data_IF_788527497151
#
_entry.id   IF_788527497151
#
_cell.length_a   1.000
_cell.length_b   1.000
_cell.length_c   1.000
_cell.angle_alpha   90.00
_cell.angle_beta   90.00
_cell.angle_gamma   90.00
#
_symmetry.space_group_name_H-M   'P 1'
#
loop_
_entity.id
_entity.type
_entity.pdbx_description
1 polymer ?
#
# COMPACT_ATOMS: atom_id res chain seq x y z
N UNK A 1 10.44 -13.69 -9.54
CA UNK A 1 10.96 -12.37 -9.52
C UNK A 1 9.45 -12.07 -9.05
N UNK A 2 9.38 -10.42 -8.47
CA UNK A 2 8.07 -10.24 -8.28
C UNK A 2 8.41 -9.14 -9.03
N UNK A 3 6.47 -8.47 -8.80
CA UNK A 3 6.52 -7.47 -10.19
C UNK A 3 5.28 -6.65 -9.20
N UNK A 4 5.78 -5.57 -9.90
CA UNK A 4 4.73 -4.14 -8.95
C UNK A 4 3.87 -3.18 -9.49
N UNK A 5 2.61 -3.08 -9.17
CA UNK A 5 2.10 -1.80 -10.39
C UNK A 5 1.92 -0.80 -9.37
N UNK A 6 2.11 0.28 -9.59
CA UNK A 6 1.37 2.15 -8.82
C UNK A 6 -0.13 1.60 -8.42
N UNK A 7 -0.52 2.24 -7.14
CA UNK A 7 -1.70 1.96 -6.45
C UNK A 7 -2.67 2.83 -7.58
N UNK A 8 -2.00 3.88 -7.83
CA UNK A 8 -3.06 4.83 -7.90
C UNK A 8 -1.95 5.75 -9.01
N UNK A 9 -3.17 6.69 -10.06
CA UNK A 9 -2.57 7.74 -10.47
C UNK A 9 -1.14 8.10 -10.03
N UNK A 10 -0.23 8.49 -10.69
CA UNK A 10 1.09 9.44 -10.59
C UNK A 10 0.35 10.80 -9.65
N UNK A 11 -0.94 11.42 -10.78
CA UNK A 11 -1.03 12.82 -10.35
C UNK A 11 -1.40 13.12 -8.86
N UNK A 12 -2.02 11.79 -8.28
CA UNK A 12 -2.32 11.55 -6.87
C UNK A 12 -1.11 11.84 -5.79
N UNK A 13 0.13 11.09 -6.28
CA UNK A 13 1.16 11.45 -5.18
C UNK A 13 1.54 12.38 -4.48
N UNK A 14 1.83 11.96 -3.48
CA UNK A 14 1.83 13.02 -1.85
C UNK A 14 3.09 12.98 -1.33
N UNK A 15 3.17 13.16 -0.05
CA UNK A 15 4.81 13.00 0.33
C UNK A 15 5.21 12.31 -0.01
N UNK A 16 6.77 11.87 -0.36
CA UNK A 16 7.58 11.26 -0.82
C UNK A 16 8.24 10.12 0.17
N UNK A 17 8.83 9.12 -0.10
CA UNK A 17 9.49 8.44 0.75
C UNK A 17 11.14 9.56 1.00
N UNK A 18 11.24 9.35 2.24
CA UNK A 18 12.39 10.50 2.58
C UNK A 18 11.63 11.96 3.02
N UNK A 19 10.67 12.20 2.98
CA UNK A 19 10.53 13.47 2.89
C UNK A 19 10.89 14.05 4.06
N UNK A 20 11.07 15.09 4.44
CA UNK A 20 11.72 15.59 5.60
C UNK A 20 11.09 17.18 5.78
N UNK A 21 9.79 17.28 5.21
CA UNK A 21 9.12 18.49 5.73
C UNK A 21 9.20 18.98 7.57
N UNK A 22 8.64 20.17 7.80
CA UNK A 22 9.03 20.42 9.01
C UNK A 22 8.22 19.20 10.18
N UNK A 23 6.83 19.46 10.12
CA UNK A 23 5.96 18.41 10.79
C UNK A 23 6.62 17.35 10.92
N UNK A 24 7.56 16.57 10.46
CA UNK A 24 8.08 15.33 10.59
C UNK A 24 9.87 15.67 11.62
N UNK A 25 10.03 16.87 11.90
CA UNK A 25 10.78 17.17 13.49
C UNK A 25 12.23 15.81 13.34
N UNK A 26 12.66 16.35 11.63
CA UNK A 26 13.92 15.47 11.53
C UNK A 26 13.84 14.00 10.92
N UNK A 27 12.63 13.63 10.99
CA UNK A 27 12.30 12.05 10.65
C UNK A 27 12.02 11.67 9.38
N UNK A 28 12.52 11.11 8.64
CA UNK A 28 11.91 11.08 7.05
C UNK A 28 10.82 10.66 6.94
N UNK A 29 10.18 10.59 5.75
CA UNK A 29 9.04 9.81 5.61
C UNK A 29 9.35 8.74 5.46
N UNK A 30 8.25 7.42 6.13
CA UNK A 30 9.17 6.13 5.83
C UNK A 30 8.12 5.41 4.49
N UNK A 31 7.53 5.71 4.00
CA UNK A 31 6.75 5.29 3.01
C UNK A 31 6.51 6.51 1.47
N UNK A 32 5.45 6.23 1.28
CA UNK A 32 5.27 6.69 -0.13
C UNK A 32 3.33 7.05 -0.19
N UNK A 33 3.14 8.12 -0.26
CA UNK A 33 2.00 8.66 -0.24
C UNK A 33 1.20 8.85 -1.04
N UNK A 34 -0.30 8.40 -0.95
CA UNK A 34 -1.02 9.24 -2.49
C UNK A 34 -2.61 9.36 -1.92
N UNK A 35 -2.88 10.44 -2.94
CA UNK A 35 -3.93 10.99 -1.97
C UNK A 35 -5.45 11.19 -3.26
N UNK A 36 -6.20 9.56 -3.75
CA UNK A 36 -7.18 9.80 -4.30
C UNK A 36 -7.99 10.38 -3.66
N UNK A 37 -9.50 10.09 -4.22
CA UNK A 37 -10.44 10.34 -3.44
C UNK A 37 -10.88 9.49 -2.33
N UNK A 38 -11.43 10.16 -0.89
CA UNK A 38 -11.61 8.78 -0.07
C UNK A 38 -12.49 8.08 -0.41
N UNK A 39 -12.43 6.26 0.33
CA UNK A 39 -13.36 5.62 -0.14
C UNK A 39 -12.83 5.10 -1.28
N UNK A 40 -11.84 5.12 -1.96
CA UNK A 40 -11.19 4.61 -3.38
C UNK A 40 -10.70 3.22 -2.79
N UNK A 41 -11.05 2.18 -3.72
CA UNK A 41 -10.30 0.70 -3.43
C UNK A 41 -8.80 0.89 -3.35
N UNK A 42 -7.96 0.62 -2.83
CA UNK A 42 -6.47 0.37 -2.90
C UNK A 42 -6.43 -1.25 -3.58
N UNK A 43 -5.58 -1.12 -5.01
CA UNK A 43 -5.36 -2.82 -5.11
C UNK A 43 -4.20 -2.84 -4.44
N UNK A 44 -3.72 -3.85 -4.22
CA UNK A 44 -2.72 -4.76 -3.93
C UNK A 44 -1.95 -4.60 -4.91
N UNK A 45 -0.69 -3.75 -4.43
CA UNK A 45 0.39 -3.58 -5.33
C UNK A 45 1.25 -4.63 -6.28
N UNK A 46 1.31 -5.91 -5.77
CA UNK A 46 2.14 -7.18 -5.71
C UNK A 46 0.84 -8.28 -5.35
N UNK A 47 1.43 -9.13 -5.85
CA UNK A 47 1.37 -10.89 -5.46
C UNK A 47 1.92 -11.31 -3.81
N UNK A 48 1.08 -11.72 -3.08
CA UNK A 48 1.67 -12.19 -1.76
C UNK A 48 0.60 -12.51 -0.68
N UNK A 49 0.54 -12.85 0.17
CA UNK A 49 -0.12 -13.48 1.56
C UNK A 49 -0.49 -12.11 2.46
N UNK A 50 -1.71 -12.03 2.82
CA UNK A 50 -1.81 -11.48 4.06
C UNK A 50 -1.45 -11.65 5.27
N UNK A 51 -0.59 -10.90 5.83
CA UNK A 51 0.68 -11.34 7.00
C UNK A 51 -0.13 -10.45 8.67
N UNK A 52 -0.52 -9.06 8.35
CA UNK A 52 -1.55 -8.19 9.22
C UNK A 52 -2.14 -7.51 8.54
N UNK A 53 -3.56 -7.80 9.58
CA UNK A 53 -4.44 -6.84 9.21
C UNK A 53 -5.06 -6.77 10.98
N UNK A 54 -4.64 -5.30 11.08
CA UNK A 54 -5.16 -4.79 12.17
C UNK A 54 -5.38 -3.29 12.54
N UNK A 55 -5.54 -2.98 13.47
CA UNK A 55 -5.23 -1.61 14.07
C UNK A 55 -4.03 -1.23 14.68
N UNK A 56 -3.69 0.29 14.30
CA UNK A 56 -1.95 0.26 15.29
C UNK A 56 -2.96 2.35 15.53
N UNK A 57 -2.79 3.14 16.76
CA UNK A 57 -2.89 4.34 16.72
C UNK A 57 -2.64 4.94 15.68
N UNK A 58 -1.14 4.89 15.09
CA UNK A 58 -0.78 5.92 14.61
C UNK A 58 -1.09 5.20 13.02
N UNK A 59 -1.61 4.20 12.52
CA UNK A 59 -1.47 4.09 11.12
C UNK A 59 -2.95 3.99 11.39
N UNK A 60 -4.05 3.72 12.01
CA UNK A 60 -5.44 3.64 11.98
C UNK A 60 -5.61 2.12 11.44
N UNK A 61 -6.28 1.41 10.40
CA UNK A 61 -6.47 0.37 10.01
C UNK A 61 -5.36 0.23 8.91
N UNK A 62 -4.75 -1.11 9.12
CA UNK A 62 -3.34 -1.38 8.27
C UNK A 62 -3.46 -2.85 7.71
N UNK A 63 -2.82 -3.03 6.70
CA UNK A 63 -2.61 -4.14 6.17
C UNK A 63 -1.10 -4.07 5.59
N UNK A 64 -0.52 -5.57 6.26
CA UNK A 64 0.62 -5.70 5.65
C UNK A 64 0.69 -7.21 5.43
N UNK A 65 1.57 -7.29 4.03
CA UNK A 65 1.24 -8.51 2.62
C UNK A 65 3.02 -9.08 2.62
N UNK A 66 3.07 -10.24 2.25
CA UNK A 66 4.33 -10.34 2.04
C UNK A 66 4.44 -10.49 0.34
N UNK A 67 5.63 -10.74 0.30
CA UNK A 67 5.98 -10.43 -1.56
C UNK A 67 6.60 -11.54 -2.15
N UNK A 68 6.89 -11.82 -2.93
CA UNK A 68 7.81 -12.48 -3.75
C UNK A 68 8.98 -12.73 -3.91
N UNK A 69 9.92 -10.97 -3.29
CA UNK A 69 10.95 -11.30 -3.48
C UNK A 69 11.25 -11.10 -1.88
N UNK A 70 10.99 -11.58 -1.14
CA UNK A 70 11.33 -11.33 -0.20
C UNK A 70 11.07 -9.66 1.16
N UNK A 71 10.27 -9.26 0.41
CA UNK A 71 9.70 -8.16 0.61
C UNK A 71 7.94 -7.95 1.77
N UNK A 72 8.12 -6.92 2.68
CA UNK A 72 6.34 -6.53 2.94
C UNK A 72 6.41 -5.32 2.66
N UNK A 73 4.97 -5.61 2.34
CA UNK A 73 4.17 -4.15 2.53
C UNK A 73 3.08 -3.96 3.36
N UNK A 74 2.99 -2.35 3.61
CA UNK A 74 2.03 -1.87 4.43
C UNK A 74 1.70 -0.61 3.54
N UNK A 75 -0.04 -0.92 3.71
CA UNK A 75 -0.88 -0.04 3.52
C UNK A 75 -1.47 0.26 4.72
N UNK A 76 -1.53 1.68 5.09
CA UNK A 76 -2.19 2.63 6.13
C UNK A 76 -3.17 3.22 6.09
N UNK A 77 -3.56 3.80 7.27
CA UNK A 77 -5.08 4.85 7.07
C UNK A 77 -6.04 4.53 6.20
N UNK A 78 -6.21 2.35 6.32
CA UNK A 78 -7.56 2.30 5.71
C UNK A 78 -8.43 3.11 6.05
N UNK A 79 -9.88 2.90 5.18
CA UNK A 79 -11.36 3.70 5.98
C UNK A 79 -11.97 2.77 7.00
N UNK A 80 -11.64 1.30 7.01
CA UNK A 80 -12.62 0.39 8.02
C UNK A 80 -11.17 -0.84 7.45
N UNK A 81 -11.51 -1.72 8.78
CA UNK A 81 -10.70 -2.84 8.61
C UNK A 81 -11.29 -4.16 7.15
N UNK A 82 -10.37 -4.03 6.69
CA UNK A 82 -10.93 -4.79 5.63
C UNK A 82 -11.17 -6.54 5.61
N UNK A 83 -11.81 -7.71 4.98
CA UNK A 83 -12.41 -8.27 5.23
C UNK A 83 -11.47 -9.47 4.98
N UNK A 84 -10.64 -9.45 5.41
CA UNK A 84 -9.13 -10.54 4.37
C UNK A 84 -8.81 -11.08 5.79
N UNK A 85 -8.74 -12.36 5.41
CA UNK A 85 -8.13 -12.87 6.41
C UNK A 85 -6.43 -13.89 6.32
N UNK A 86 -5.90 -13.65 7.59
CA UNK A 86 -4.56 -13.90 7.59
C UNK A 86 -3.87 -15.17 7.18
N UNK A 87 -2.94 -15.43 5.54
CA UNK A 87 -2.79 -16.18 5.13
C UNK A 87 -3.45 -15.80 3.92
N UNK A 88 -4.34 -14.86 3.32
CA UNK A 88 -5.28 -15.41 2.00
C UNK A 88 -4.07 -14.51 1.45
N UNK A 89 -3.87 -15.35 0.36
CA UNK A 89 -2.75 -14.95 -0.99
C UNK A 89 -3.64 -13.64 -1.54
N UNK A 90 -3.32 -12.74 -2.00
CA UNK A 90 -3.73 -11.37 -3.08
C UNK A 90 -2.81 -11.69 -3.88
N UNK A 91 -3.41 -10.86 -5.03
CA UNK A 91 -2.50 -11.20 -6.87
C UNK A 91 -2.67 -9.55 -7.04
N UNK A 92 -1.61 -9.51 -7.85
CA UNK A 92 -1.41 -7.76 -7.97
C UNK A 92 -3.33 -7.09 -8.70
N UNK A 93 -3.40 -6.03 -7.96
CA UNK A 93 -5.00 -5.45 -8.09
C UNK A 93 -6.16 -6.02 -7.73
N UNK A 94 -5.59 -7.27 -6.84
CA UNK A 94 -6.82 -7.36 -5.83
C UNK A 94 -7.20 -6.44 -4.77
N UNK A 95 -8.13 -6.46 -4.28
CA UNK A 95 -8.66 -4.92 -3.20
C UNK A 95 -8.09 -5.68 -2.35
N UNK A 96 -7.79 -4.50 -1.75
CA UNK A 96 -6.50 -4.85 -0.28
C UNK A 96 -7.63 -3.94 1.00
N UNK A 97 -8.30 -3.00 0.73
CA UNK A 97 -9.14 -2.02 1.34
C UNK A 97 -9.34 -0.65 1.01
N UNK A 98 -10.01 0.31 1.47
CA UNK A 98 -10.16 2.18 0.80
C UNK A 98 -9.66 2.87 1.41
N UNK A 99 -9.34 3.75 0.91
CA UNK A 99 -8.82 5.10 1.22
C UNK A 99 -9.48 5.67 2.43
N UNK A 100 -8.63 5.97 3.55
CA UNK A 100 -9.34 6.42 4.65
C UNK A 100 -8.95 7.57 5.08
N UNK A 101 -8.62 7.64 5.93
CA UNK A 101 -7.99 8.70 6.99
C UNK A 101 -7.88 8.58 8.96
N UNK A 102 -7.94 7.26 9.02
CA UNK A 102 -7.68 6.67 10.23
C UNK A 102 -6.63 6.42 10.80
N UNK A 103 -6.32 6.70 11.92
CA UNK A 103 -4.73 6.77 12.81
C UNK A 103 -4.71 8.12 13.25
N UNK A 104 -3.63 8.53 13.92
CA UNK A 104 -2.96 9.76 14.91
C UNK A 104 -2.00 10.44 13.71
N UNK A 105 -1.30 9.78 13.26
CA UNK A 105 -0.36 10.26 11.96
C UNK A 105 -1.14 10.59 11.00
N UNK A 106 -2.56 10.55 10.31
CA UNK A 106 -2.94 11.25 9.38
C UNK A 106 -4.01 12.13 9.80
N UNK A 107 -4.02 13.06 8.60
CA UNK A 107 -3.94 14.13 8.91
C UNK A 107 -5.00 15.03 7.69
N UNK A 108 -5.70 14.01 6.38
CA UNK A 108 -6.47 13.86 5.57
C UNK A 108 -6.39 12.68 4.74
N UNK A 109 -7.38 12.29 3.87
CA UNK A 109 -7.46 11.10 3.44
C UNK A 109 -6.38 10.95 2.20
N UNK A 110 -5.72 9.40 3.12
CA UNK A 110 -4.45 9.57 1.94
C UNK A 110 -4.08 7.96 2.02
N UNK A 111 -3.25 7.48 0.92
CA UNK A 111 -3.16 5.88 1.40
C UNK A 111 -1.56 6.22 1.94
N UNK A 112 -1.19 5.21 2.88
CA UNK A 112 0.68 5.61 3.23
C UNK A 112 0.67 4.25 3.20
N UNK A 113 1.83 4.31 1.92
CA UNK A 113 2.38 2.64 1.44
C UNK A 113 3.86 2.59 2.42
N UNK A 114 3.94 1.67 2.84
CA UNK A 114 5.78 1.31 2.93
C UNK A 114 5.85 0.07 2.23
N UNK A 115 7.34 -0.42 1.73
CA UNK A 115 8.05 -1.59 1.89
C UNK A 115 9.21 -1.58 2.65
N UNK A 116 9.17 -2.72 3.08
CA UNK A 116 10.62 -2.92 4.06
C UNK A 116 10.90 -4.65 4.02
N UNK A 117 12.23 -4.81 4.68
CA UNK A 117 12.70 -5.93 4.59
C UNK A 117 12.42 -6.84 5.96
N UNK A 118 11.47 -6.25 6.55
CA UNK A 118 11.40 -6.32 7.83
C UNK A 118 9.81 -6.88 7.77
N UNK A 119 8.87 -7.89 8.20
CA UNK A 119 7.70 -8.15 8.78
C UNK A 119 7.03 -6.80 9.70
N UNK A 120 7.95 -6.04 10.01
CA UNK A 120 7.53 -4.81 11.35
C UNK A 120 7.94 -3.61 10.54
N UNK A 121 7.10 -3.44 9.56
CA UNK A 121 7.01 -2.11 8.57
C UNK A 121 7.42 -1.17 9.01
N UNK A 122 6.38 -0.83 10.16
CA UNK A 122 6.16 0.64 10.71
C UNK A 122 7.24 0.65 12.13
N UNK A 123 7.83 -0.55 12.52
CA UNK A 123 8.38 -0.45 13.44
C UNK A 123 10.13 -0.72 13.48
N UNK A 124 10.10 -1.10 12.05
CA UNK A 124 11.73 -1.46 11.67
C UNK A 124 12.76 -0.11 11.30
N UNK A 125 13.67 -0.25 11.92
CA UNK A 125 14.59 0.72 11.72
C UNK A 125 14.98 1.18 10.05
N UNK A 126 14.97 2.80 9.86
CA UNK A 126 14.44 3.05 8.37
C UNK A 126 15.77 2.59 7.40
N UNK A 127 16.85 1.81 7.83
CA UNK A 127 17.49 1.36 6.98
C UNK A 127 17.04 0.07 6.12
N UNK A 128 16.09 -0.45 6.74
CA UNK A 128 15.39 -1.51 6.41
C UNK A 128 14.11 -1.43 5.24
N UNK A 129 13.75 -0.04 5.59
CA UNK A 129 12.68 0.37 4.36
C UNK A 129 13.29 0.59 2.97
N UNK A 130 12.39 0.37 2.39
CA UNK A 130 13.09 0.54 0.63
C UNK A 130 11.85 1.70 0.51
N UNK A 131 12.52 2.47 -1.13
CA UNK A 131 11.45 3.33 -1.71
C UNK A 131 10.63 2.84 -2.84
N UNK A 132 9.21 3.02 -2.27
CA UNK A 132 7.99 2.21 -3.05
C UNK A 132 8.42 2.56 -4.55
N UNK A 133 8.49 3.86 -4.67
CA UNK A 133 8.24 4.48 -6.17
C UNK A 133 9.43 3.67 -7.31
N UNK A 134 11.00 4.10 -6.23
CA UNK A 134 11.99 3.30 -6.85
C UNK A 134 11.80 2.10 -7.15
N UNK A 135 11.02 1.09 -6.27
CA UNK A 135 11.10 -0.17 -5.95
C UNK A 135 10.45 -0.61 -7.28
N UNK A 136 9.30 -0.07 -7.31
CA UNK A 136 7.77 -0.81 -8.29
C UNK A 136 8.24 -0.24 -9.78
N UNK A 137 9.18 0.94 -9.97
CA UNK A 137 9.80 1.47 -11.30
C UNK A 137 10.82 0.71 -11.95
N UNK A 138 11.76 -0.23 -10.49
CA UNK A 138 12.53 -1.18 -11.06
C UNK A 138 12.11 -2.78 -11.28
N UNK A 139 10.83 -3.07 -10.77
CA UNK A 139 10.17 -4.39 -11.21
C UNK A 139 9.08 -4.52 -11.13
N UNK A 140 8.43 -3.57 -12.79
CA UNK A 140 7.39 -3.48 -13.11
C UNK A 140 6.33 -4.58 -13.19
N UNK A 141 5.36 -4.38 -13.41
CA UNK A 141 4.79 -5.32 -14.48
C UNK A 141 4.23 -5.21 -15.33
N UNK A 142 3.76 -6.26 -16.04
CA UNK A 142 3.41 -6.03 -17.41
C UNK A 142 2.53 -5.23 -18.02
N UNK A 143 2.13 -4.07 -18.52
CA UNK A 143 1.02 -3.43 -18.93
C UNK A 143 -0.24 -4.44 -19.12
N UNK A 144 -0.83 -4.20 -18.25
CA UNK A 144 -2.02 -4.92 -18.86
C UNK A 144 -2.57 -4.40 -20.14
N UNK A 145 -2.65 -5.49 -20.64
CA UNK A 145 -3.51 -5.55 -21.73
C UNK A 145 -4.87 -4.59 -21.53
N UNK A 146 -5.01 -3.87 -22.26
CA UNK A 146 -6.25 -3.54 -21.82
C UNK A 146 -7.01 -3.50 -21.76
N UNK A 147 -7.76 -5.09 -21.81
CA UNK A 147 -8.93 -5.56 -21.65
C UNK A 147 -9.48 -5.19 -20.26
N UNK A 148 -9.99 -5.19 -20.36
CA UNK A 148 -10.25 -4.24 -19.06
C UNK A 148 -10.94 -5.18 -18.95
N UNK A 149 -10.82 -5.56 -18.16
CA UNK A 149 -10.61 -5.93 -17.46
C UNK A 149 -11.62 -6.43 -16.41
N UNK A 150 -11.90 -5.92 -16.95
CA UNK A 150 -12.28 -6.07 -16.52
C UNK A 150 -13.05 -6.28 -15.93
N UNK A 151 -13.40 -6.48 -16.21
CA UNK A 151 -13.76 -6.27 -15.56
C UNK A 151 -14.29 -6.81 -15.08
N UNK A 152 -15.17 -6.78 -14.95
CA UNK A 152 -15.28 -7.13 -14.58
C UNK A 152 -15.93 -7.73 -14.44
N UNK A 153 -16.16 -7.76 -14.32
CA UNK A 153 -16.32 -8.06 -13.70
C UNK A 153 -17.63 -8.31 -13.89
N UNK A 154 -17.21 -8.71 -13.90
CA UNK A 154 -17.76 -8.91 -13.51
C UNK A 154 -18.27 -9.01 -13.08
N UNK A 155 -18.47 -9.57 -13.27
CA UNK A 155 -18.77 -9.43 -12.70
C UNK A 155 -19.66 -9.88 -12.12
N UNK A 156 -19.59 -9.94 -12.51
CA UNK A 156 -20.37 -10.11 -12.09
C UNK A 156 -21.30 -10.38 -11.78
N UNK A 157 -21.42 -10.57 -11.43
CA UNK A 157 -22.25 -11.18 -11.34
C UNK A 157 -23.04 -11.11 -11.55
N UNK A 158 -23.63 -11.56 -11.40
CA UNK A 158 -24.03 -12.31 -11.05
C UNK A 158 -24.38 -12.76 -10.64
#
# INVERSE_FOLDING_TARGET
MAQYIEPFPASTRGDEFGNLAPYRKGRPHRGQDWSPKAGTVIPAITNGAVKVNDWSDGLGWYVIQSTADGLFVLYAHLEAKPNLSIGHYVHAGDPIGKVGNTGEFSTGSHLHLSIAKSKNVHLCPYDKLVDPLKHIAANPAPKAKTEPAAKAPAKKKK
#
